data_IF_293173274931
#
_entry.id   IF_293173274931
#
_cell.length_a   1.000
_cell.length_b   1.000
_cell.length_c   1.000
_cell.angle_alpha   90.00
_cell.angle_beta   90.00
_cell.angle_gamma   90.00
#
_symmetry.space_group_name_H-M   'P 1'
#
loop_
_entity.id
_entity.type
_entity.pdbx_description
1 polymer ?
#
# COMPACT_ATOMS: atom_id res chain seq x y z
N UNK A 1 12.80 -14.84 -0.60
CA UNK A 1 11.50 -15.43 -0.30
C UNK A 1 10.73 -14.61 -1.32
N UNK A 2 10.03 -15.58 -1.79
CA UNK A 2 9.30 -14.66 -3.62
C UNK A 2 7.86 -13.97 -2.88
N UNK A 3 8.08 -12.48 -2.60
CA UNK A 3 6.62 -11.63 -2.74
C UNK A 3 5.44 -12.28 -3.38
N UNK A 4 5.65 -12.90 -4.64
CA UNK A 4 4.64 -13.68 -5.20
C UNK A 4 3.65 -14.75 -4.22
N UNK A 5 4.53 -15.69 -3.16
CA UNK A 5 4.17 -16.70 -2.66
C UNK A 5 3.15 -15.86 -1.51
N UNK A 6 3.79 -14.55 -0.94
CA UNK A 6 2.98 -13.41 0.24
C UNK A 6 1.41 -13.14 -0.71
N UNK A 7 1.60 -12.79 -2.04
CA UNK A 7 0.37 -11.84 -2.60
C UNK A 7 -0.57 -13.18 -2.96
N UNK A 8 -0.06 -14.42 -3.19
CA UNK A 8 -0.92 -15.78 -3.53
C UNK A 8 -1.39 -16.09 -2.03
N UNK A 9 -0.87 -16.28 -0.96
CA UNK A 9 -1.53 -17.18 0.38
C UNK A 9 -2.53 -15.29 0.67
N UNK A 10 -2.49 -14.37 0.24
CA UNK A 10 -3.27 -13.52 1.39
C UNK A 10 -4.50 -13.09 0.71
N UNK A 11 -5.82 -12.79 1.53
CA UNK A 11 -6.82 -12.59 1.68
C UNK A 11 -7.23 -11.98 0.78
N UNK A 12 -7.84 -11.99 -0.45
CA UNK A 12 -8.71 -11.14 -1.49
C UNK A 12 -8.55 -9.60 -0.83
N UNK A 13 -9.42 -9.53 0.50
CA UNK A 13 -9.97 -7.82 1.49
C UNK A 13 -8.63 -7.14 1.22
N UNK A 14 -7.34 -7.92 1.87
CA UNK A 14 -6.23 -7.34 2.33
C UNK A 14 -5.45 -7.10 0.42
N UNK A 15 -5.51 -7.76 -0.46
CA UNK A 15 -5.34 -6.87 -2.02
C UNK A 15 -5.75 -5.71 -2.17
N UNK A 16 -7.18 -6.04 -2.15
CA UNK A 16 -7.79 -4.81 -2.59
C UNK A 16 -7.70 -3.43 -1.57
N UNK A 17 -7.82 -3.79 -0.44
CA UNK A 17 -6.65 -2.38 0.67
C UNK A 17 -5.74 -1.71 -0.11
N UNK A 18 -4.63 -2.74 -0.26
CA UNK A 18 -3.67 -1.97 -0.92
C UNK A 18 -3.85 -1.68 -2.28
N UNK A 19 -4.78 -2.30 -3.52
CA UNK A 19 -4.85 -1.74 -4.75
C UNK A 19 -5.55 -0.07 -4.42
N UNK A 20 -6.54 0.02 -3.56
CA UNK A 20 -6.87 1.52 -2.84
C UNK A 20 -5.92 2.36 -2.54
N UNK A 21 -4.77 1.44 -1.56
CA UNK A 21 -3.80 2.55 -0.90
C UNK A 21 -2.99 3.13 -2.05
N UNK A 22 -2.48 2.41 -3.45
CA UNK A 22 -2.08 2.80 -4.41
C UNK A 22 -2.55 3.81 -5.16
N UNK A 23 -3.74 3.31 -5.37
CA UNK A 23 -5.12 4.15 -6.12
C UNK A 23 -4.92 6.02 -5.52
N UNK A 24 -4.76 5.83 -4.20
CA UNK A 24 -4.52 7.49 -3.58
C UNK A 24 -2.98 7.58 -3.31
N UNK A 25 -2.38 6.48 -3.43
CA UNK A 25 -0.87 7.14 -3.57
C UNK A 25 -0.68 8.44 -5.31
N UNK A 26 -1.66 7.53 -6.19
CA UNK A 26 -1.03 8.35 -7.65
C UNK A 26 -2.31 8.99 -8.05
N UNK A 27 -3.30 9.66 -7.33
CA UNK A 27 -4.05 10.86 -6.82
C UNK A 27 -3.55 11.77 -6.25
N UNK A 28 -2.98 11.54 -5.06
CA UNK A 28 -1.86 12.47 -4.27
C UNK A 28 -0.57 13.01 -5.33
N UNK A 29 -0.26 12.04 -5.83
CA UNK A 29 1.29 12.22 -6.77
C UNK A 29 0.61 13.19 -8.11
N UNK A 30 -0.63 13.08 -8.38
CA UNK A 30 -1.24 13.60 -9.76
C UNK A 30 -1.86 14.92 -9.26
N UNK A 31 -2.08 15.32 -7.78
CA UNK A 31 -2.50 16.46 -7.33
C UNK A 31 -1.36 17.58 -7.14
N UNK A 32 -0.17 17.07 -6.78
CA UNK A 32 1.35 17.60 -6.64
C UNK A 32 2.20 17.95 -7.45
N UNK A 33 1.64 16.96 -8.57
CA UNK A 33 2.21 17.63 -9.96
C UNK A 33 1.36 18.29 -10.86
N UNK A 34 0.28 18.44 -10.84
CA UNK A 34 -0.93 19.53 -11.36
C UNK A 34 -0.77 20.96 -10.83
N UNK A 35 -0.08 20.97 -9.75
CA UNK A 35 0.31 22.81 -9.21
C UNK A 35 -1.27 23.07 -8.39
N UNK A 36 -1.90 21.74 -8.44
CA UNK A 36 -2.89 22.42 -7.24
C UNK A 36 -2.42 22.81 -5.98
N UNK A 37 -3.02 23.85 -5.71
CA UNK A 37 -2.55 24.83 -4.18
C UNK A 37 -3.46 23.73 -3.09
N UNK A 38 -4.63 23.43 -3.43
CA UNK A 38 -4.88 22.61 -2.48
C UNK A 38 -5.23 20.88 -2.55
N UNK A 39 -3.83 20.74 -2.06
CA UNK A 39 -3.63 19.14 -1.82
C UNK A 39 -4.46 18.32 -0.63
N UNK A 40 -5.54 17.54 -0.89
CA UNK A 40 -5.85 17.14 0.39
C UNK A 40 -5.17 16.01 1.04
N UNK A 41 -5.01 16.89 2.57
CA UNK A 41 -4.02 15.70 3.17
C UNK A 41 -4.20 14.33 3.73
N UNK A 42 -6.00 13.99 3.45
CA UNK A 42 -6.21 12.74 3.67
C UNK A 42 -5.63 11.44 3.01
N UNK A 43 -5.41 11.75 1.25
CA UNK A 43 -4.92 11.19 0.27
C UNK A 43 -3.47 10.28 0.82
N UNK A 44 -2.41 11.41 1.03
CA UNK A 44 -1.35 10.82 1.72
C UNK A 44 -1.54 10.08 2.38
N UNK A 45 -1.76 10.31 3.63
CA UNK A 45 -2.22 9.77 5.15
C UNK A 45 -2.45 8.18 4.76
N UNK A 46 -3.70 8.15 4.14
CA UNK A 46 -4.74 7.01 4.06
C UNK A 46 -3.46 6.11 2.96
N UNK A 47 -2.87 6.50 2.32
CA UNK A 47 -1.86 5.85 1.07
C UNK A 47 -0.83 5.44 2.29
N UNK A 48 0.20 6.38 2.47
CA UNK A 48 0.74 5.69 3.80
C UNK A 48 0.56 4.50 4.84
N UNK A 49 -0.54 4.94 4.96
CA UNK A 49 -0.83 3.78 5.89
C UNK A 49 -1.10 2.41 5.79
N UNK A 50 -1.62 2.67 4.29
CA UNK A 50 -1.53 1.66 3.54
C UNK A 50 -0.45 0.60 3.02
N UNK A 51 0.44 1.83 3.03
CA UNK A 51 1.74 1.46 2.45
C UNK A 51 2.71 0.29 3.47
N UNK A 52 2.12 1.63 4.60
CA UNK A 52 3.06 0.57 5.81
C UNK A 52 2.31 -0.40 6.69
N UNK A 53 1.19 -0.94 6.50
CA UNK A 53 0.37 -1.95 6.69
C UNK A 53 1.04 -3.15 5.80
N UNK A 54 1.06 -2.76 4.19
CA UNK A 54 1.89 -4.02 3.54
C UNK A 54 3.17 -4.57 3.92
N UNK A 55 3.98 -3.26 3.81
CA UNK A 55 5.48 -3.58 4.42
C UNK A 55 5.46 -4.64 5.49
N UNK A 56 4.28 -4.26 6.60
CA UNK A 56 4.47 -5.05 7.98
C UNK A 56 3.82 -6.34 7.69
N UNK A 57 3.23 -6.82 7.20
CA UNK A 57 2.42 -7.80 6.64
C UNK A 57 3.73 -8.19 5.77
N UNK A 58 4.34 -7.97 4.88
CA UNK A 58 5.08 -8.56 4.00
C UNK A 58 6.61 -8.82 4.91
N UNK A 59 6.96 -8.04 6.07
CA UNK A 59 8.09 -8.46 6.67
C UNK A 59 7.42 -9.58 7.84
N UNK A 60 6.30 -9.64 8.65
CA UNK A 60 5.75 -11.05 9.17
C UNK A 60 6.01 -12.49 8.68
N UNK A 61 5.39 -11.98 6.92
CA UNK A 61 5.22 -13.10 6.43
C UNK A 61 6.68 -13.93 6.23
N UNK A 62 7.48 -12.75 5.94
CA UNK A 62 9.20 -12.81 5.37
C UNK A 62 9.62 -13.77 6.99
N UNK A 63 9.40 -13.53 8.05
CA UNK A 63 10.02 -14.11 8.97
C UNK A 63 9.69 -15.22 9.07
N UNK A 64 8.21 -15.34 8.98
CA UNK A 64 7.70 -17.02 9.08
C UNK A 64 7.92 -18.19 8.48
N UNK A 65 8.55 -17.59 7.11
CA UNK A 65 8.85 -18.82 5.88
C UNK A 65 10.41 -19.18 6.50
N UNK A 66 11.42 -18.47 6.93
CA UNK A 66 12.61 -18.47 7.00
C UNK A 66 12.86 -19.28 8.40
N UNK A 67 12.03 -20.22 8.84
CA UNK A 67 11.56 -21.19 9.83
C UNK A 67 10.84 -22.44 9.03
#
# INVERSE_FOLDING_TARGET
MNGKEFFKNEPLLYKIIYLIGVIFLFVNLNDITSGKNEVNIAFPIIAFGILIFLFMRLAVFSNNNDY
#
